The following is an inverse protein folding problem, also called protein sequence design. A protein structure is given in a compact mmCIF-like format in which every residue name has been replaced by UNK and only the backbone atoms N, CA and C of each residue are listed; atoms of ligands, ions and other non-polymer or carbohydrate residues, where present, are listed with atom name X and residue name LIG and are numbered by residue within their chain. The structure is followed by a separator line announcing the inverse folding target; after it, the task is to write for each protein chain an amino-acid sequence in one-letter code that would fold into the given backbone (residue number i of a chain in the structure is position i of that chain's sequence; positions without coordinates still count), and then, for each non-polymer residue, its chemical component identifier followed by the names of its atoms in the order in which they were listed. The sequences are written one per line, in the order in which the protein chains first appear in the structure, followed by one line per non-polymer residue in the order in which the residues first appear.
data_IF_571759683181
#
_entry.id   IF_571759683181
#
_cell.length_a   1.000
_cell.length_b   1.000
_cell.length_c   1.000
_cell.angle_alpha   90.00
_cell.angle_beta   90.00
_cell.angle_gamma   90.00
#
_symmetry.space_group_name_H-M   'P 1'
#
loop_
_entity.id
_entity.type
_entity.pdbx_description
1 polymer ?
#
# COMPACT_ATOMS: atom_id res chain seq x y z
N UNK A 1 -10.66 -9.58 5.01
CA UNK A 1 -10.88 -11.29 4.48
C UNK A 1 -10.16 -11.61 3.34
N UNK A 2 -9.46 -12.65 3.04
CA UNK A 2 -8.56 -12.79 1.58
C UNK A 2 -8.62 -14.76 1.98
N UNK A 3 -9.03 -14.87 0.76
CA UNK A 3 -8.68 -16.54 0.56
C UNK A 3 -7.12 -16.48 0.11
N UNK A 4 -6.85 -17.81 1.04
CA UNK A 4 -5.41 -17.75 0.27
C UNK A 4 -4.94 -19.63 0.34
N UNK A 5 -4.80 -20.42 -0.32
CA UNK A 5 -4.80 -21.84 -0.22
C UNK A 5 -6.30 -22.18 0.23
N UNK A 6 -7.32 -21.93 -0.56
CA UNK A 6 -8.51 -23.12 0.53
C UNK A 6 -8.76 -22.45 1.75
N UNK A 7 -8.01 -21.52 2.29
CA UNK A 7 -9.12 -21.21 3.36
C UNK A 7 -8.77 -19.87 3.61
N UNK A 8 -9.65 -19.09 4.67
CA UNK A 8 -9.96 -17.57 4.55
C UNK A 8 -9.36 -17.35 6.03
N UNK A 9 -8.61 -16.30 5.75
CA UNK A 9 -7.56 -15.17 6.58
C UNK A 9 -8.37 -14.14 7.12
N UNK A 10 -9.12 -13.66 8.28
CA UNK A 10 -8.85 -12.62 8.84
C UNK A 10 -8.70 -12.00 9.92
N UNK A 11 -8.61 -10.55 10.42
CA UNK A 11 -8.50 -10.47 11.77
C UNK A 11 -9.86 -10.18 12.67
N UNK A 12 -10.09 -11.06 13.78
CA UNK A 12 -11.04 -10.93 14.88
C UNK A 12 -10.63 -10.59 16.38
N UNK A 13 -11.17 -10.60 17.39
CA UNK A 13 -10.98 -10.44 18.66
C UNK A 13 -11.69 -11.61 19.20
N UNK A 14 -10.76 -12.56 20.29
CA UNK A 14 -11.50 -13.64 20.74
C UNK A 14 -11.63 -13.35 22.11
N UNK A 15 -11.67 -11.97 22.58
CA UNK A 15 -11.59 -11.90 23.82
C UNK A 15 -10.38 -12.36 24.90
N UNK A 16 -9.53 -13.04 24.19
CA UNK A 16 -8.26 -13.80 25.08
C UNK A 16 -6.61 -12.86 24.84
N UNK A 17 -6.91 -12.83 23.57
CA UNK A 17 -5.28 -12.67 22.88
C UNK A 17 -5.67 -10.82 22.14
N UNK A 18 -6.75 -10.15 21.69
CA UNK A 18 -7.08 -8.84 21.88
C UNK A 18 -7.14 -9.32 19.63
N UNK A 19 -6.93 -7.94 19.26
CA UNK A 19 -7.46 -8.63 17.82
C UNK A 19 -6.04 -8.88 17.30
N UNK A 20 -6.21 -10.05 16.55
CA UNK A 20 -4.94 -11.33 15.80
C UNK A 20 -5.52 -11.87 14.81
N UNK A 21 -4.58 -12.19 14.07
CA UNK A 21 -4.74 -13.25 12.94
C UNK A 21 -5.18 -14.43 12.85
N UNK A 22 -6.63 -14.91 12.88
CA UNK A 22 -7.37 -15.84 12.11
C UNK A 22 -7.46 -16.16 11.28
N UNK A 23 -7.40 -18.09 10.92
CA UNK A 23 -8.41 -18.87 10.16
C UNK A 23 -9.22 -19.57 9.68
N UNK A 24 -9.64 -19.88 8.55
CA UNK A 24 -11.21 -20.87 8.80
C UNK A 24 -10.95 -21.69 7.79
N UNK A 25 -11.73 -22.87 7.48
CA UNK A 25 -11.58 -23.40 6.78
C UNK A 25 -13.20 -23.78 6.46
N UNK A 26 -14.00 -23.04 6.70
CA UNK A 26 -15.39 -22.49 6.75
C UNK A 26 -16.20 -23.21 7.69
N UNK A 27 -15.77 -24.30 8.54
CA UNK A 27 -16.40 -25.31 9.77
C UNK A 27 -15.58 -24.02 11.27
N UNK A 28 -17.03 -24.42 11.57
CA UNK A 28 -16.58 -23.84 13.18
C UNK A 28 -15.42 -24.40 14.07
N UNK A 29 -15.28 -25.83 13.39
CA UNK A 29 -13.91 -26.32 14.10
C UNK A 29 -12.67 -25.95 13.57
N UNK A 30 -12.49 -25.19 12.23
CA UNK A 30 -11.26 -25.18 11.50
C UNK A 30 -11.49 -23.90 11.38
N UNK A 31 -12.41 -22.70 12.22
CA UNK A 31 -12.17 -21.30 12.73
C UNK A 31 -11.13 -21.19 14.01
N UNK A 32 -9.91 -20.94 13.78
CA UNK A 32 -9.17 -20.35 14.78
C UNK A 32 -8.44 -19.23 14.81
N UNK A 33 -7.59 -18.91 15.91
CA UNK A 33 -6.60 -17.81 16.43
C UNK A 33 -5.55 -18.89 15.57
N UNK A 34 -4.93 -18.26 14.03
CA UNK A 34 -3.38 -18.27 13.65
C UNK A 34 -2.39 -18.62 14.35
N UNK A 35 -2.02 -16.63 14.97
CA UNK A 35 -1.05 -16.21 15.79
C UNK A 35 -1.35 -15.32 16.44
N UNK A 36 -0.83 -15.20 18.08
CA UNK A 36 -1.22 -14.31 18.82
C UNK A 36 0.41 -13.18 18.52
N UNK A 37 0.06 -12.32 17.76
CA UNK A 37 1.91 -11.77 17.12
C UNK A 37 2.39 -10.90 18.44
N UNK A 38 1.53 -10.21 19.17
CA UNK A 38 1.82 -9.13 19.98
C UNK A 38 1.13 -9.68 21.61
N UNK A 39 1.75 -10.43 22.03
CA UNK A 39 1.01 -11.33 23.82
C UNK A 39 1.53 -10.54 24.68
N UNK A 40 0.23 -10.35 26.02
CA UNK A 40 0.34 -9.83 26.86
C UNK A 40 -0.82 -8.71 26.98
N UNK A 41 -0.44 -7.85 28.11
CA UNK A 41 -1.76 -6.65 28.41
C UNK A 41 -1.08 -5.56 29.16
N UNK A 42 -2.07 -4.58 28.71
CA UNK A 42 -1.93 -3.24 29.24
C UNK A 42 -1.72 -3.01 30.47
N UNK A 43 -1.09 -2.02 31.03
CA UNK A 43 -1.54 -1.43 31.98
C UNK A 43 -2.87 -1.04 32.95
N UNK A 44 -3.79 -1.24 32.14
CA UNK A 44 -5.20 -1.43 32.58
C UNK A 44 -5.73 -2.84 32.85
N UNK A 45 -4.65 -4.27 32.15
CA UNK A 45 -5.19 -5.13 31.50
C UNK A 45 -6.18 -5.64 30.89
N UNK A 46 -6.06 -4.97 29.62
CA UNK A 46 -6.61 -4.88 28.01
C UNK A 46 -5.13 -5.75 27.34
N UNK A 47 -5.94 -6.69 26.78
CA UNK A 47 -4.75 -7.66 25.46
C UNK A 47 -4.52 -6.71 24.84
N UNK A 48 -3.41 -6.89 24.54
CA UNK A 48 -2.28 -6.12 23.30
C UNK A 48 -2.67 -6.77 21.70
N UNK A 49 -2.97 -5.85 20.60
CA UNK A 49 -3.64 -6.18 19.44
C UNK A 49 -2.48 -5.76 18.23
N UNK A 50 -2.08 -6.94 17.43
CA UNK A 50 -1.17 -6.67 16.94
C UNK A 50 -1.56 -5.92 15.36
N UNK A 51 -3.16 -6.08 15.19
CA UNK A 51 -4.02 -5.32 14.35
C UNK A 51 -3.40 -5.71 12.74
N UNK A 52 -3.76 -7.24 12.35
CA UNK A 52 -3.23 -7.20 11.02
C UNK A 52 -4.48 -6.72 10.28
N UNK A 53 -3.77 -6.56 8.83
CA UNK A 53 -4.74 -5.75 8.04
C UNK A 53 -3.67 -5.53 6.61
N UNK A 54 -4.45 -5.26 5.40
CA UNK A 54 -3.48 -5.32 3.74
C UNK A 54 -3.32 -6.04 3.71
N UNK A 55 -4.80 -7.52 3.84
CA UNK A 55 -4.05 -8.59 3.46
C UNK A 55 -4.30 -9.06 1.71
N UNK A 56 -2.88 -9.69 1.55
CA UNK A 56 -2.58 -10.14 0.38
C UNK A 56 -2.60 -11.64 -0.26
N UNK A 57 -2.57 -12.39 -1.24
CA UNK A 57 -2.72 -13.81 -1.39
C UNK A 57 -1.73 -13.47 -2.78
N UNK A 58 0.19 -14.10 -2.29
CA UNK A 58 1.23 -13.94 -3.40
C UNK A 58 2.33 -14.84 -3.14
N UNK A 59 2.20 -15.70 -4.25
CA UNK A 59 2.89 -16.97 -4.36
C UNK A 59 2.67 -18.03 -3.10
N UNK A 60 1.06 -18.47 -3.34
CA UNK A 60 0.99 -19.66 -1.95
C UNK A 60 1.08 -19.37 -0.84
N UNK A 61 1.28 -17.75 -0.78
CA UNK A 61 1.86 -17.41 1.19
C UNK A 61 0.55 -15.91 1.36
N UNK A 62 0.15 -16.02 2.86
CA UNK A 62 -0.37 -14.70 3.22
C UNK A 62 0.93 -13.32 3.36
N UNK A 63 0.24 -12.52 2.39
CA UNK A 63 1.57 -11.12 3.20
C UNK A 63 0.73 -10.30 3.60
N UNK A 64 0.82 -9.41 4.82
CA UNK A 64 0.10 -8.77 5.09
C UNK A 64 0.39 -7.76 6.56
N UNK A 65 0.00 -6.13 6.85
CA UNK A 65 0.73 -5.68 7.82
C UNK A 65 -0.07 -6.13 9.45
N UNK A 66 0.75 -5.73 10.56
CA UNK A 66 0.78 -6.08 11.93
C UNK A 66 2.13 -5.49 12.62
N UNK A 67 1.76 -5.27 14.27
CA UNK A 67 2.71 -5.07 14.90
C UNK A 67 2.66 -6.25 15.89
N UNK A 68 4.43 -6.42 16.35
CA UNK A 68 4.76 -7.72 17.12
C UNK A 68 4.99 -6.85 18.29
N UNK A 69 4.86 -5.57 18.39
CA UNK A 69 5.53 -5.03 19.79
C UNK A 69 7.06 -4.40 19.81
N UNK A 70 7.58 -5.47 18.72
CA UNK A 70 8.75 -5.11 18.75
C UNK A 70 10.17 -4.04 17.87
N UNK A 71 9.33 -4.27 16.18
CA UNK A 71 9.90 -3.54 15.23
C UNK A 71 8.73 -2.54 15.09
N UNK A 72 7.64 -2.46 15.98
CA UNK A 72 6.35 -2.02 15.23
C UNK A 72 5.46 -2.87 14.58
N UNK A 73 4.80 -1.81 13.02
CA UNK A 73 3.52 -2.25 12.35
C UNK A 73 4.63 -2.02 10.84
N UNK A 74 5.18 -3.44 10.64
CA UNK A 74 6.15 -3.99 9.80
C UNK A 74 5.08 -5.07 8.81
N UNK A 75 5.93 -5.43 7.65
CA UNK A 75 5.03 -6.57 6.82
C UNK A 75 5.65 -8.23 7.01
N UNK A 76 4.51 -8.42 7.38
CA UNK A 76 4.51 -10.02 7.41
C UNK A 76 4.11 -10.87 6.60
N UNK A 77 5.06 -12.26 6.67
CA UNK A 77 4.52 -13.12 5.57
C UNK A 77 3.88 -14.56 6.73
N UNK A 78 2.97 -15.31 6.15
CA UNK A 78 2.87 -16.52 6.22
C UNK A 78 2.38 -17.69 5.74
N UNK A 79 2.57 -18.30 5.70
CA UNK A 79 2.63 -20.09 5.02
C UNK A 79 1.02 -21.02 5.48
N UNK A 80 0.09 -20.28 6.53
CA UNK A 80 -0.99 -20.48 7.22
C UNK A 80 -0.83 -21.09 8.49
N UNK A 81 0.38 -21.39 9.08
CA UNK A 81 0.98 -21.68 10.12
C UNK A 81 1.47 -20.61 10.97
N UNK A 82 1.54 -21.04 12.57
CA UNK A 82 1.77 -20.43 13.78
C UNK A 82 3.55 -20.09 13.49
N UNK A 83 3.72 -21.33 12.91
CA UNK A 83 5.73 -21.53 12.98
C UNK A 83 5.99 -20.62 11.97
N UNK A 84 5.11 -20.64 10.67
CA UNK A 84 5.35 -19.83 9.32
C UNK A 84 4.85 -18.21 9.60
N UNK A 85 3.94 -17.76 9.86
CA UNK A 85 4.19 -16.84 10.18
C UNK A 85 5.17 -15.78 11.24
N UNK A 86 6.06 -14.87 10.25
CA UNK A 86 7.05 -14.14 10.76
C UNK A 86 6.96 -12.82 9.89
N UNK A 87 7.72 -11.82 10.51
CA UNK A 87 8.21 -10.56 10.01
C UNK A 87 8.92 -10.84 8.53
N UNK A 88 8.42 -10.42 7.65
CA UNK A 88 9.03 -10.50 6.58
C UNK A 88 10.21 -8.88 6.10
N UNK A 89 9.77 -8.14 6.88
CA UNK A 89 11.06 -6.93 6.40
C UNK A 89 10.79 -5.74 7.77
N UNK A 90 11.51 -5.44 8.20
CA UNK A 90 11.26 -4.33 8.94
C UNK A 90 11.75 -3.06 8.21
N UNK A 91 11.25 -2.41 7.96
CA UNK A 91 11.03 -0.99 6.66
C UNK A 91 12.03 -0.18 7.31
N UNK A 92 11.61 0.09 8.70
CA UNK A 92 12.30 1.23 9.73
C UNK A 92 12.80 0.93 10.94
N UNK A 93 14.39 0.59 10.39
CA UNK A 93 15.31 0.56 11.35
C UNK A 93 15.81 1.44 12.63
N UNK A 94 15.41 2.24 12.30
CA UNK A 94 15.62 3.55 13.60
C UNK A 94 14.42 3.59 14.39
N UNK A 95 14.96 3.25 16.04
CA UNK A 95 14.23 3.93 17.33
C UNK A 95 14.29 5.44 17.08
N UNK A 96 12.95 5.63 17.67
CA UNK A 96 13.36 6.89 18.16
C UNK A 96 14.39 7.51 19.32
N UNK A 97 14.50 8.50 19.97
CA UNK A 97 15.55 8.72 20.93
C UNK A 97 14.46 8.61 22.47
N UNK A 98 14.01 7.75 22.03
CA UNK A 98 12.91 6.97 23.75
C UNK A 98 12.79 5.65 23.30
N UNK A 99 13.46 5.10 22.47
CA UNK A 99 13.85 3.52 22.34
C UNK A 99 12.46 3.12 21.84
N UNK A 100 11.32 3.88 21.57
CA UNK A 100 9.86 3.24 20.41
C UNK A 100 10.85 3.17 18.83
N UNK A 101 10.04 1.53 18.50
CA UNK A 101 10.10 1.18 17.42
C UNK A 101 9.26 1.94 16.52
N UNK A 102 9.83 2.40 15.38
CA UNK A 102 8.51 3.12 14.33
C UNK A 102 7.89 2.01 13.43
N UNK A 103 6.89 2.42 12.98
CA UNK A 103 6.16 1.59 12.19
C UNK A 103 6.36 2.00 10.92
N UNK A 104 6.48 1.17 10.05
CA UNK A 104 6.14 1.67 8.23
C UNK A 104 5.49 1.34 7.57
N UNK A 105 4.01 0.75 8.70
CA UNK A 105 2.86 1.46 7.80
C UNK A 105 2.77 0.31 6.55
N UNK A 106 3.37 -0.56 6.30
CA UNK A 106 2.64 -0.88 4.81
C UNK A 106 1.42 -1.16 4.63
N UNK A 107 1.09 -0.82 3.40
CA UNK A 107 -0.28 -0.26 3.57
C UNK A 107 -0.55 -0.54 1.50
N UNK A 108 -1.40 -1.12 0.99
CA UNK A 108 -1.86 -0.93 -0.36
C UNK A 108 -1.34 -2.06 -0.97
N UNK A 109 -1.07 -3.58 -0.97
CA UNK A 109 -0.53 -4.66 -1.25
C UNK A 109 -1.34 -5.02 -2.07
N UNK A 110 -0.56 -5.23 -3.09
CA UNK A 110 -1.05 -5.69 -4.77
C UNK A 110 0.04 -6.56 -5.14
N UNK A 111 -0.38 -7.64 -5.70
CA UNK A 111 0.40 -8.20 -6.35
C UNK A 111 0.58 -8.25 -8.27
N UNK A 112 1.78 -7.82 -8.75
CA UNK A 112 1.59 -7.44 -10.11
C UNK A 112 2.49 -7.96 -10.65
N UNK A 113 2.62 -9.02 -11.71
CA UNK A 113 3.45 -9.90 -12.99
C UNK A 113 4.77 -10.43 -12.01
N UNK A 114 4.08 -11.30 -11.13
CA UNK A 114 4.78 -12.13 -10.24
C UNK A 114 6.23 -10.82 -8.54
N UNK A 115 5.30 -9.94 -8.71
CA UNK A 115 5.85 -9.50 -7.30
C UNK A 115 4.76 -8.28 -7.44
N UNK A 116 4.99 -8.21 -5.43
CA UNK A 116 4.33 -7.49 -4.40
C UNK A 116 4.81 -6.15 -4.57
N UNK A 117 3.71 -5.08 -4.31
CA UNK A 117 4.22 -3.83 -4.22
C UNK A 117 3.09 -3.19 -3.37
N UNK A 118 3.84 -2.55 -2.45
CA UNK A 118 2.98 -2.05 -1.74
C UNK A 118 3.50 -0.51 -1.15
N UNK A 119 2.95 0.30 -0.63
CA UNK A 119 3.19 1.46 0.09
C UNK A 119 4.31 1.34 2.20
N UNK A 120 4.79 2.44 2.03
CA UNK A 120 5.22 2.16 3.81
C UNK A 120 6.30 3.62 3.73
N UNK A 121 6.38 3.84 4.79
CA UNK A 121 7.19 4.65 5.56
C UNK A 121 8.74 4.11 5.97
N UNK A 122 10.27 4.57 5.16
CA UNK A 122 11.36 3.72 5.83
C UNK A 122 12.21 4.23 7.02
N UNK A 123 11.63 5.84 7.19
CA UNK A 123 12.14 6.69 8.06
C UNK A 123 13.17 7.52 7.29
N UNK A 124 13.61 7.18 6.01
CA UNK A 124 14.36 8.09 5.43
C UNK A 124 13.91 9.01 3.75
N UNK A 125 13.14 8.14 3.40
CA UNK A 125 12.72 8.72 2.31
C UNK A 125 11.00 9.29 1.98
N UNK A 126 10.01 9.07 3.07
CA UNK A 126 8.73 8.99 3.67
C UNK A 126 7.84 8.05 3.22
N UNK A 127 6.41 8.46 3.14
CA UNK A 127 6.00 7.30 2.48
C UNK A 127 5.91 7.10 1.00
N UNK A 128 6.21 5.74 0.65
CA UNK A 128 6.87 5.96 -1.24
C UNK A 128 6.64 4.39 -1.16
N UNK A 129 6.86 4.23 -2.70
CA UNK A 129 6.51 3.02 -3.53
C UNK A 129 7.60 1.66 -3.13
N UNK A 130 7.28 0.77 -2.59
CA UNK A 130 8.11 -0.30 -2.34
C UNK A 130 7.78 -1.79 -3.61
N UNK A 131 8.65 -2.87 -3.06
CA UNK A 131 8.56 -4.21 -3.91
C UNK A 131 9.31 -4.91 -3.65
N UNK A 132 8.33 -6.05 -3.37
CA UNK A 132 9.41 -7.38 -2.95
C UNK A 132 8.67 -8.49 -3.65
N UNK A 133 9.88 -9.19 -3.71
CA UNK A 133 10.02 -10.77 -4.49
C UNK A 133 9.35 -11.76 -3.27
N UNK A 134 8.92 -11.24 -2.14
CA UNK A 134 8.29 -12.16 -1.18
C UNK A 134 9.92 -12.89 -0.30
N UNK A 135 11.06 -12.09 -0.24
CA UNK A 135 12.10 -12.07 0.62
C UNK A 135 12.70 -11.36 1.19
N UNK A 136 13.20 -11.45 2.16
CA UNK A 136 13.45 -9.90 3.11
C UNK A 136 14.66 -9.47 2.19
N UNK A 137 15.77 -9.98 1.52
CA UNK A 137 16.78 -9.37 0.42
C UNK A 137 16.51 -8.54 -0.92
N UNK A 138 14.87 -9.59 -1.20
CA UNK A 138 14.14 -8.79 -2.40
C UNK A 138 12.93 -7.57 -2.00
N UNK A 139 13.12 -7.33 -0.37
CA UNK A 139 11.84 -6.63 -0.28
C UNK A 139 12.50 -5.39 -0.17
N UNK A 140 12.09 -4.04 -0.99
CA UNK A 140 13.21 -2.63 -1.24
C UNK A 140 12.59 -1.63 -1.56
N UNK A 141 12.83 -0.08 -1.26
CA UNK A 141 12.08 0.49 -2.06
C UNK A 141 12.26 1.02 -3.30
N UNK A 142 11.37 1.17 -4.26
CA UNK A 142 10.87 0.69 -6.07
C UNK A 142 11.55 2.18 -6.32
N UNK A 143 10.59 2.93 -5.70
CA UNK A 143 11.06 4.54 -6.27
C UNK A 143 10.74 5.61 -4.97
N UNK A 144 11.50 6.63 -4.54
CA UNK A 144 11.04 7.81 -3.79
C UNK A 144 10.62 8.81 -5.37
N UNK A 145 9.56 9.05 -5.18
CA UNK A 145 8.90 10.13 -6.26
C UNK A 145 8.70 11.49 -6.09
N UNK A 146 9.02 11.85 -4.27
CA UNK A 146 8.90 13.00 -3.71
C UNK A 146 9.96 13.26 -3.16
N UNK A 147 11.96 13.36 -3.67
CA UNK A 147 12.94 13.10 -3.12
C UNK A 147 13.16 14.69 -2.42
N UNK A 148 13.84 14.35 -1.33
CA UNK A 148 14.19 15.77 -0.85
C UNK A 148 13.36 16.06 0.55
N UNK A 149 13.57 17.03 1.49
CA UNK A 149 13.05 16.91 2.74
C UNK A 149 12.79 18.76 2.93
N UNK A 150 11.91 18.21 4.07
CA UNK A 150 11.24 19.89 4.90
C UNK A 150 12.14 20.88 5.48
N UNK A 151 11.97 21.95 5.63
CA UNK A 151 12.64 23.04 6.48
C UNK A 151 13.15 22.51 8.02
N UNK A 152 12.23 21.36 8.05
CA UNK A 152 12.52 20.81 9.35
C UNK A 152 13.16 19.43 9.29
N UNK A 153 13.99 18.98 8.61
CA UNK A 153 14.75 18.02 7.94
C UNK A 153 13.67 16.67 8.12
N UNK A 154 12.08 16.92 7.60
CA UNK A 154 11.12 15.59 7.24
C UNK A 154 11.19 15.24 5.49
N UNK A 155 11.51 13.98 5.65
CA UNK A 155 11.68 13.52 4.29
C UNK A 155 9.67 13.59 3.79
N UNK A 156 9.79 14.28 2.58
CA UNK A 156 8.69 14.32 1.72
C UNK A 156 7.92 12.97 1.81
N UNK A 157 6.73 12.90 1.47
CA UNK A 157 5.97 11.74 0.91
C UNK A 157 5.31 12.12 0.01
N UNK A 158 5.34 10.86 -1.10
CA UNK A 158 4.29 10.73 -2.34
C UNK A 158 3.28 10.10 -2.51
N UNK A 159 3.41 10.11 -0.95
CA UNK A 159 1.70 8.94 -0.87
C UNK A 159 1.15 8.29 -2.25
N UNK A 160 1.84 7.24 -2.51
CA UNK A 160 1.05 6.37 -3.78
C UNK A 160 -0.09 5.49 -3.08
N UNK A 161 -0.81 5.91 -4.07
CA UNK A 161 -2.50 5.22 -3.18
C UNK A 161 -3.02 4.66 -4.82
N UNK A 162 -4.23 3.93 -4.70
CA UNK A 162 -5.34 3.45 -5.84
C UNK A 162 -4.05 2.88 -6.73
N UNK A 163 -3.57 1.56 -6.30
CA UNK A 163 -2.69 0.63 -6.57
C UNK A 163 -3.40 -0.45 -7.40
N UNK A 164 -3.20 -0.45 -8.92
CA UNK A 164 -3.84 -1.66 -9.64
C UNK A 164 -2.91 -2.20 -11.25
N UNK A 165 -3.03 -3.55 -11.02
CA UNK A 165 -2.61 -4.16 -12.13
C UNK A 165 -3.27 -3.73 -13.42
N UNK A 166 -2.61 -3.68 -14.47
CA UNK A 166 -3.31 -3.44 -15.57
C UNK A 166 -2.34 -3.81 -16.80
N UNK A 167 -2.29 -4.93 -17.52
CA UNK A 167 -1.63 -5.55 -18.80
C UNK A 167 -0.43 -5.58 -18.27
N UNK A 168 -0.08 -6.10 -17.10
CA UNK A 168 1.44 -6.45 -16.62
C UNK A 168 2.41 -5.27 -16.35
N UNK A 169 1.66 -4.23 -15.83
CA UNK A 169 2.44 -3.22 -15.37
C UNK A 169 1.32 -2.87 -13.96
N UNK A 170 2.10 -2.03 -12.98
CA UNK A 170 1.21 -1.41 -11.81
C UNK A 170 0.73 -0.03 -12.11
N UNK A 171 -0.54 0.76 -12.40
CA UNK A 171 -1.01 1.61 -12.10
C UNK A 171 -1.40 2.21 -11.17
N UNK A 172 -0.97 3.36 -10.42
CA UNK A 172 -1.32 4.12 -9.03
C UNK A 172 -1.55 5.96 -9.15
N UNK A 173 -1.52 6.19 -7.63
CA UNK A 173 -1.07 8.01 -8.11
C UNK A 173 -0.45 8.08 -7.00
N UNK A 174 0.44 9.35 -6.94
CA UNK A 174 1.25 9.68 -6.34
C UNK A 174 1.45 11.23 -5.93
N UNK A 175 1.89 11.87 -5.62
CA UNK A 175 2.30 13.17 -5.59
C UNK A 175 4.05 13.48 -5.88
N UNK A 176 4.16 14.06 -6.54
CA UNK A 176 5.74 14.00 -6.84
C UNK A 176 6.84 15.73 -6.58
N UNK A 177 5.46 16.01 -6.21
CA UNK A 177 5.70 17.79 -5.61
C UNK A 177 6.27 18.25 -6.93
N UNK A 178 6.09 18.48 -8.07
CA UNK A 178 5.78 19.15 -9.03
C UNK A 178 4.80 19.10 -10.11
N UNK A 179 3.92 18.12 -10.26
CA UNK A 179 2.64 18.18 -11.30
C UNK A 179 1.23 17.94 -10.09
N UNK A 180 1.55 18.27 -9.02
CA UNK A 180 0.17 18.85 -8.09
C UNK A 180 -0.35 16.61 -7.37
N UNK A 181 -1.17 17.20 -6.69
CA UNK A 181 -1.26 15.31 -6.17
C UNK A 181 -1.75 14.60 -6.67
N UNK A 182 -1.93 13.02 -6.08
CA UNK A 182 -2.84 12.54 -7.39
C UNK A 182 -3.13 12.07 -8.69
N UNK A 183 -1.81 12.66 -8.90
CA UNK A 183 -1.07 12.07 -10.35
C UNK A 183 -1.68 10.74 -10.79
N UNK A 184 -1.69 10.72 -11.99
CA UNK A 184 -1.57 8.94 -12.37
C UNK A 184 -0.05 8.55 -12.85
N UNK A 185 0.44 7.51 -12.10
CA UNK A 185 1.85 7.38 -12.44
C UNK A 185 1.67 4.98 -13.01
N UNK A 186 2.68 5.09 -13.58
CA UNK A 186 2.92 3.75 -13.90
C UNK A 186 4.43 2.97 -13.84
N UNK A 187 4.58 1.96 -13.67
CA UNK A 187 5.67 0.98 -13.26
C UNK A 187 5.47 0.01 -13.49
N UNK A 188 6.67 -0.48 -14.62
CA UNK A 188 7.19 -1.83 -15.18
C UNK A 188 8.09 -3.08 -13.92
N UNK A 189 7.75 -2.26 -12.35
CA UNK A 189 8.87 -3.26 -11.99
C UNK A 189 10.26 -2.51 -11.54
N UNK A 190 10.37 -1.39 -12.30
CA UNK A 190 12.21 -0.86 -12.26
C UNK A 190 11.93 0.56 -11.88
N UNK A 191 12.80 1.02 -11.65
CA UNK A 191 12.88 2.83 -10.66
C UNK A 191 12.57 3.17 -11.97
N UNK A 192 13.69 2.89 -13.10
CA UNK A 192 13.00 3.98 -14.33
C UNK A 192 12.31 3.61 -14.77
N UNK A 193 11.25 2.35 -14.93
CA UNK A 193 10.10 2.88 -15.43
C UNK A 193 8.94 3.06 -14.28
N UNK A 194 8.89 3.33 -13.50
CA UNK A 194 8.28 4.14 -12.36
C UNK A 194 8.08 5.42 -12.42
N UNK A 195 7.37 6.48 -13.25
CA UNK A 195 6.88 7.38 -14.31
C UNK A 195 5.91 7.67 -14.23
N UNK A 196 5.63 9.27 -13.98
CA UNK A 196 4.12 9.98 -14.29
C UNK A 196 3.70 9.43 -15.56
N UNK A 197 2.45 8.72 -15.86
CA UNK A 197 1.86 8.37 -16.95
C UNK A 197 1.20 9.81 -17.47
N UNK A 198 0.18 10.98 -17.01
CA UNK A 198 -0.22 11.94 -16.99
C UNK A 198 -0.67 12.64 -15.76
N UNK A 199 -0.58 13.99 -16.09
CA UNK A 199 -0.48 14.67 -15.23
C UNK A 199 -1.65 15.93 -16.24
N UNK A 200 -3.59 15.64 -15.34
CA UNK A 200 -4.76 16.09 -16.31
C UNK A 200 -4.96 17.35 -15.70
N UNK A 201 -4.46 17.66 -14.98
CA UNK A 201 -5.17 19.23 -14.46
C UNK A 201 -3.73 20.30 -14.39
N UNK A 202 -3.30 20.86 -15.59
CA UNK A 202 -2.10 21.63 -16.02
C UNK A 202 -2.20 22.92 -15.53
N UNK A 203 -0.86 23.07 -14.91
CA UNK A 203 -0.74 24.89 -14.08
C UNK A 203 -1.13 24.86 -12.73
N UNK A 204 -0.61 26.07 -12.30
CA UNK A 204 -0.51 26.28 -10.96
C UNK A 204 -1.76 27.02 -10.15
N UNK A 205 -2.35 26.74 -9.05
CA UNK A 205 -3.00 27.33 -8.33
C UNK A 205 -2.50 28.86 -7.94
N UNK A 206 -4.10 29.79 -6.93
CA UNK A 206 -4.04 30.98 -7.62
C UNK A 206 -2.51 31.72 -5.71
N UNK A 207 -1.67 30.65 -5.38
CA UNK A 207 -1.11 30.48 -4.66
C UNK A 207 0.79 30.00 -4.86
N UNK A 208 0.36 29.42 -6.49
CA UNK A 208 1.59 29.23 -7.09
C UNK A 208 1.82 27.79 -6.68
N UNK A 209 0.99 26.74 -6.01
CA UNK A 209 1.30 25.59 -5.90
C UNK A 209 0.81 24.76 -7.32
N UNK A 210 1.45 23.45 -7.79
CA UNK A 210 0.40 22.64 -8.93
C UNK A 210 -0.88 22.26 -8.81
N UNK A 211 -1.63 22.50 -9.74
CA UNK A 211 -3.17 21.78 -9.27
C UNK A 211 -3.02 20.20 -9.10
N UNK A 212 -3.55 19.35 -8.50
CA UNK A 212 -3.87 18.45 -8.53
C UNK A 212 -5.05 17.70 -9.42
N UNK A 213 -4.56 16.31 -10.19
CA UNK A 213 -5.57 15.84 -11.14
C UNK A 213 -6.93 14.90 -10.15
N UNK A 214 -5.89 15.20 -8.78
CA UNK A 214 -7.23 14.04 -7.74
C UNK A 214 -7.64 12.84 -8.39
N UNK A 215 -7.01 11.67 -8.85
CA UNK A 215 -7.21 10.75 -9.42
C UNK A 215 -7.52 10.06 -8.73
N UNK A 216 -8.92 9.30 -8.67
CA UNK A 216 -8.97 7.86 -7.41
C UNK A 216 -10.47 6.80 -8.76
N UNK A 217 -10.28 5.72 -7.90
CA UNK A 217 -11.29 4.79 -8.31
C UNK A 217 -10.71 4.14 -9.75
N UNK A 218 -9.33 3.58 -10.20
CA UNK A 218 -8.98 3.14 -10.67
C UNK A 218 -9.35 1.44 -11.05
N UNK A 219 -9.98 1.28 -12.30
CA UNK A 219 -10.72 -0.10 -12.61
C UNK A 219 -10.46 -0.41 -14.02
N UNK A 220 -10.18 -1.52 -14.18
CA UNK A 220 -10.05 -2.12 -15.36
C UNK A 220 -11.23 -2.80 -15.72
N UNK A 221 -11.80 -1.96 -16.92
CA UNK A 221 -13.33 -2.75 -17.84
C UNK A 221 -12.90 -2.64 -18.95
N UNK A 222 -13.23 -3.69 -19.63
CA UNK A 222 -13.34 -4.08 -20.61
C UNK A 222 -11.81 -4.10 -21.68
N UNK A 223 -10.83 -4.49 -20.89
CA UNK A 223 -9.43 -4.23 -21.51
C UNK A 223 -9.10 -2.52 -21.60
N UNK A 224 -9.14 -1.82 -20.50
CA UNK A 224 -9.14 -0.10 -20.42
C UNK A 224 -9.09 -0.15 -18.80
N UNK A 225 -8.22 0.73 -18.47
CA UNK A 225 -8.38 1.53 -17.04
C UNK A 225 -9.36 2.50 -16.65
N UNK A 226 -10.49 2.78 -16.22
CA UNK A 226 -11.32 3.54 -15.96
C UNK A 226 -10.88 4.75 -14.54
N UNK A 227 -11.18 5.79 -14.50
CA UNK A 227 -10.96 6.30 -12.96
C UNK A 227 -11.78 7.45 -13.21
N UNK A 228 -11.91 8.15 -12.09
CA UNK A 228 -12.37 9.59 -12.10
C UNK A 228 -11.21 10.73 -11.69
N UNK A 229 -11.31 11.99 -12.16
CA UNK A 229 -10.32 13.19 -12.45
C UNK A 229 -10.40 14.38 -12.53
N UNK A 230 -10.02 15.42 -11.88
CA UNK A 230 -10.09 16.74 -12.24
C UNK A 230 -9.12 17.68 -13.30
N UNK A 231 -9.55 17.75 -14.90
CA UNK A 231 -8.59 18.20 -15.67
C UNK A 231 -8.46 19.81 -15.36
N UNK A 232 -9.06 20.48 -14.51
CA UNK A 232 -9.01 21.42 -14.28
C UNK A 232 -9.96 22.64 -15.02
N UNK A 233 -10.97 22.09 -15.96
CA UNK A 233 -11.94 22.35 -16.94
C UNK A 233 -13.11 21.99 -16.83
N UNK A 234 -13.29 20.33 -16.53
CA UNK A 234 -14.89 20.02 -16.61
C UNK A 234 -15.03 19.64 -14.98
N UNK A 235 -13.81 19.82 -14.04
CA UNK A 235 -14.31 19.31 -12.56
C UNK A 235 -14.21 17.83 -12.37
N UNK A 236 -14.79 16.89 -11.76
CA UNK A 236 -14.61 16.35 -11.33
C UNK A 236 -15.06 14.88 -12.38
N UNK A 237 -14.67 14.56 -13.44
CA UNK A 237 -15.54 13.32 -14.47
C UNK A 237 -14.84 11.85 -14.57
N UNK A 238 -15.09 10.75 -15.60
CA UNK A 238 -14.80 9.74 -15.70
C UNK A 238 -14.00 9.82 -17.00
N UNK A 239 -12.26 9.71 -16.66
CA UNK A 239 -11.55 9.21 -17.85
C UNK A 239 -10.98 7.67 -18.19
N UNK A 240 -10.57 7.82 -19.53
CA UNK A 240 -10.22 6.44 -19.45
C UNK A 240 -8.67 6.20 -20.29
N UNK A 241 -7.96 5.47 -20.19
CA UNK A 241 -6.43 5.23 -20.11
C UNK A 241 -6.58 3.97 -21.26
N UNK A 242 -5.59 4.06 -22.09
CA UNK A 242 -4.91 2.16 -22.59
C UNK A 242 -3.49 2.26 -22.03
N UNK A 243 -3.21 3.20 -20.91
CA UNK A 243 -2.27 3.10 -20.48
C UNK A 243 -0.84 3.61 -20.93
N UNK A 244 -1.24 4.80 -22.08
CA UNK A 244 -0.19 5.80 -22.80
C UNK A 244 -1.01 7.05 -22.38
N UNK A 245 -0.16 8.28 -22.45
CA UNK A 245 -0.49 9.74 -21.98
C UNK A 245 -1.91 9.93 -23.41
N UNK A 246 -1.50 9.26 -24.33
CA UNK A 246 -2.40 9.66 -25.49
C UNK A 246 -3.32 9.13 -26.09
N UNK A 247 -3.52 7.89 -25.06
CA UNK A 247 -5.01 6.71 -24.80
C UNK A 247 -5.76 7.50 -23.52
N UNK A 248 -5.08 8.93 -23.12
CA UNK A 248 -5.66 9.09 -21.74
C UNK A 248 -6.84 10.24 -22.16
N UNK A 249 -8.16 9.94 -21.94
CA UNK A 249 -8.82 10.86 -22.16
C UNK A 249 -10.16 10.92 -21.39
N UNK A 250 -10.93 11.82 -21.55
CA UNK A 250 -12.47 12.22 -20.95
C UNK A 250 -12.96 11.62 -21.42
N UNK A 251 -13.97 10.77 -20.71
CA UNK A 251 -15.09 9.85 -21.29
C UNK A 251 -16.41 10.44 -22.03
N UNK A 252 -16.88 11.40 -20.68
CA UNK A 252 -17.85 12.67 -20.99
C UNK A 252 -17.91 13.45 -19.50
N UNK A 253 -18.10 14.76 -20.10
CA UNK A 253 -18.62 15.69 -18.88
C UNK A 253 -20.22 15.45 -18.61
N UNK A 254 -20.37 15.35 -17.33
CA UNK A 254 -21.83 14.72 -17.14
C UNK A 254 -22.99 15.47 -16.57
N UNK A 255 -22.13 17.32 -16.81
CA UNK A 255 -22.88 18.16 -16.14
C UNK A 255 -24.12 18.51 -17.28
#
# INVERSE_FOLDING_TARGET
FIECNGKLYFRANDGETGRELFVSDGTAEGTQLLVDLLPGKDNYGDNYSSFPDNMVEFNEKLYFSANNGETGRELFVSDGTAEGTQLLADLRLEDDNYGYSHDSYPDNLVECNGKLYFTADDGVHGNELFVSDGTTEGTQLLADLRPGDDNYGYSYDSYPDNLVEYNGKLYFTADDGVHGNDELFVSDGTTEGTQLLVDLCLGDNIYGDSNGSFIRNLVEFNGKLYFTADDGVHGNELFVTDGTTEGTQLVADIR
#
